data_IF_456940817076
#
_entry.id   IF_456940817076
#
_cell.length_a   1.000
_cell.length_b   1.000
_cell.length_c   1.000
_cell.angle_alpha   90.00
_cell.angle_beta   90.00
_cell.angle_gamma   90.00
#
_symmetry.space_group_name_H-M   'P 1'
#
loop_
_entity.id
_entity.type
_entity.pdbx_description
1 polymer ?
#
# COMPACT_ATOMS: atom_id res chain seq x y z
N UNK A 1 -3.27 -29.28 -9.78
CA UNK A 1 -3.82 -28.98 -8.96
C UNK A 1 -2.30 -28.36 -8.28
N UNK A 2 -2.30 -27.07 -8.35
CA UNK A 2 -0.76 -26.95 -7.51
C UNK A 2 -0.49 -27.36 -6.37
N UNK A 3 0.12 -27.80 -6.35
CA UNK A 3 0.92 -27.90 -4.75
C UNK A 3 1.27 -26.96 -3.24
N UNK A 4 1.34 -27.01 -1.90
CA UNK A 4 1.43 -26.30 -1.22
C UNK A 4 2.74 -25.36 -1.52
N UNK A 5 3.72 -26.04 -2.12
CA UNK A 5 4.85 -25.94 -2.02
C UNK A 5 5.21 -24.62 -3.27
N UNK A 6 4.33 -24.96 -4.54
CA UNK A 6 5.06 -24.60 -5.57
C UNK A 6 3.66 -23.58 -5.50
N UNK A 7 2.82 -23.27 -4.67
CA UNK A 7 1.85 -21.84 -4.51
C UNK A 7 2.71 -20.84 -3.27
N UNK A 8 3.64 -21.52 -2.63
CA UNK A 8 4.73 -20.49 -2.00
C UNK A 8 5.39 -20.00 -3.23
N UNK A 9 6.08 -20.18 -3.78
CA UNK A 9 7.16 -19.86 -4.87
C UNK A 9 6.45 -19.02 -5.53
N UNK A 10 5.03 -19.07 -6.37
CA UNK A 10 4.16 -18.30 -6.93
C UNK A 10 4.42 -16.87 -6.06
N UNK A 11 4.24 -17.48 -5.21
CA UNK A 11 3.62 -15.86 -4.20
C UNK A 11 4.61 -14.77 -4.20
N UNK A 12 6.04 -15.60 -4.02
CA UNK A 12 7.19 -14.80 -3.98
C UNK A 12 7.56 -14.35 -5.33
N UNK A 13 7.44 -14.96 -6.41
CA UNK A 13 7.15 -14.63 -7.93
C UNK A 13 6.40 -12.41 -7.60
N UNK A 14 5.13 -13.17 -7.81
CA UNK A 14 4.13 -12.12 -7.62
C UNK A 14 4.50 -11.01 -6.72
N UNK A 15 5.10 -11.39 -5.91
CA UNK A 15 5.74 -9.92 -4.96
C UNK A 15 6.58 -9.30 -5.48
N UNK A 16 7.78 -9.99 -6.08
CA UNK A 16 8.43 -9.22 -6.28
C UNK A 16 8.17 -8.74 -7.79
N UNK A 17 7.49 -8.85 -8.95
CA UNK A 17 6.72 -8.17 -9.80
C UNK A 17 6.24 -7.06 -9.38
N UNK A 18 5.85 -7.15 -8.36
CA UNK A 18 4.59 -6.11 -7.76
C UNK A 18 5.40 -5.00 -7.05
N UNK A 19 7.18 -4.97 -6.90
CA UNK A 19 7.94 -4.55 -5.87
C UNK A 19 7.63 -4.18 -4.56
N UNK A 20 7.17 -5.52 -4.22
CA UNK A 20 6.50 -5.72 -2.55
C UNK A 20 7.00 -6.83 -1.90
N UNK A 21 8.20 -7.32 -2.45
CA UNK A 21 9.18 -8.65 -1.87
C UNK A 21 9.69 -8.25 -0.40
N UNK A 22 9.99 -6.65 -0.13
CA UNK A 22 10.56 -6.02 0.94
C UNK A 22 9.39 -6.11 2.41
N UNK A 23 8.57 -5.71 1.53
CA UNK A 23 6.74 -5.82 3.02
C UNK A 23 6.60 -6.87 2.33
N UNK A 24 6.82 -8.00 2.60
CA UNK A 24 6.31 -9.59 2.41
C UNK A 24 5.36 -9.73 3.95
N UNK A 25 6.23 -9.53 4.85
CA UNK A 25 5.76 -9.65 6.09
C UNK A 25 4.77 -8.64 6.65
N UNK A 26 4.40 -7.40 6.12
CA UNK A 26 2.92 -6.73 6.32
C UNK A 26 1.85 -7.03 5.19
N UNK A 27 2.34 -7.36 4.05
CA UNK A 27 1.21 -8.02 3.32
C UNK A 27 0.58 -9.56 3.99
N UNK A 28 1.86 -10.37 4.64
CA UNK A 28 1.21 -11.81 5.63
C UNK A 28 0.48 -11.41 6.92
N UNK A 29 0.09 -9.96 7.63
CA UNK A 29 -0.19 -9.47 8.62
C UNK A 29 -1.08 -9.66 8.48
N UNK A 30 -2.04 -8.81 6.94
CA UNK A 30 -3.08 -9.28 6.70
C UNK A 30 -4.14 -10.20 6.77
N UNK A 31 -3.22 -11.78 6.96
CA UNK A 31 -3.75 -12.97 7.30
C UNK A 31 -3.37 -13.63 9.08
N UNK A 32 -2.61 -12.41 9.34
CA UNK A 32 -2.27 -12.69 11.25
C UNK A 32 -0.77 -13.30 11.26
N UNK A 33 -0.20 -13.47 9.99
CA UNK A 33 1.03 -14.70 10.19
C UNK A 33 2.07 -13.74 10.22
N UNK A 34 3.45 -14.51 10.21
CA UNK A 34 4.60 -13.96 9.88
C UNK A 34 5.32 -14.67 8.70
N UNK A 35 4.58 -16.03 8.09
CA UNK A 35 5.19 -16.64 7.33
C UNK A 35 4.64 -17.34 6.20
N UNK A 36 4.92 -16.82 5.06
CA UNK A 36 4.34 -18.00 4.37
C UNK A 36 3.72 -19.46 4.45
N UNK A 37 4.75 -20.11 5.31
CA UNK A 37 4.82 -21.46 6.03
C UNK A 37 3.44 -21.27 7.18
N UNK A 38 3.00 -20.47 7.45
CA UNK A 38 1.75 -20.79 8.41
C UNK A 38 0.25 -20.14 7.77
N UNK A 39 0.23 -19.87 6.43
CA UNK A 39 -0.75 -20.32 5.75
C UNK A 39 -1.21 -21.23 4.93
N UNK A 40 -2.36 -21.57 5.15
CA UNK A 40 -3.66 -22.65 5.10
C UNK A 40 -3.08 -22.46 3.61
N UNK A 41 -4.17 -23.57 3.14
CA UNK A 41 -4.41 -23.85 1.00
C UNK A 41 -5.01 -22.64 0.49
N UNK A 42 -6.44 -22.65 1.67
CA UNK A 42 -7.32 -21.73 1.09
C UNK A 42 -6.53 -20.06 1.35
N UNK A 43 -5.53 -20.00 2.04
CA UNK A 43 -5.46 -18.85 2.68
C UNK A 43 -4.65 -18.24 1.41
N UNK A 44 -3.52 -19.46 0.79
CA UNK A 44 -2.40 -18.95 0.33
C UNK A 44 -2.95 -18.77 -1.31
N UNK A 45 -3.90 -19.47 -1.51
CA UNK A 45 -4.94 -18.97 -2.58
C UNK A 45 -5.50 -17.91 -3.04
N UNK A 46 -6.13 -17.33 -1.83
CA UNK A 46 -6.37 -15.81 -1.63
C UNK A 46 -5.16 -15.10 -2.02
N UNK A 47 -4.59 -15.36 -1.55
CA UNK A 47 -3.34 -14.62 -1.34
C UNK A 47 -2.84 -13.95 -2.91
N UNK A 48 -2.46 -15.86 -3.65
CA UNK A 48 -2.32 -15.74 -5.11
C UNK A 48 -3.22 -14.92 -6.66
N UNK A 49 -4.55 -15.18 -5.41
CA UNK A 49 -5.70 -14.05 -6.41
C UNK A 49 -5.47 -12.56 -6.19
N UNK A 50 -5.14 -12.41 -4.94
CA UNK A 50 -5.51 -11.04 -4.47
C UNK A 50 -3.64 -10.10 -5.24
N UNK A 51 -2.63 -11.05 -5.65
CA UNK A 51 -1.19 -10.52 -6.19
C UNK A 51 -1.42 -10.90 -7.54
N UNK A 52 -2.39 -11.52 -8.02
CA UNK A 52 -2.38 -11.60 -9.85
C UNK A 52 -3.44 -10.67 -10.01
N UNK A 53 -4.63 -9.68 -8.62
CA UNK A 53 -5.36 -9.13 -9.50
C UNK A 53 -4.81 -7.57 -9.25
N UNK A 54 -3.67 -7.50 -8.59
CA UNK A 54 -2.83 -6.30 -8.51
C UNK A 54 -2.09 -5.92 -9.29
N UNK A 55 -1.14 -6.93 -10.53
CA UNK A 55 -0.88 -7.22 -11.42
C UNK A 55 -1.43 -6.84 -12.59
N UNK A 56 -3.09 -7.15 -12.85
CA UNK A 56 -3.92 -7.20 -13.85
C UNK A 56 -4.23 -5.54 -13.71
N UNK A 57 -4.56 -5.19 -12.11
CA UNK A 57 -4.60 -3.53 -12.24
C UNK A 57 -3.59 -2.41 -12.54
N UNK A 58 -2.21 -2.93 -12.43
CA UNK A 58 -1.03 -2.51 -12.82
C UNK A 58 -1.26 -2.17 -14.55
N UNK A 59 -1.35 -3.24 -15.18
CA UNK A 59 -1.59 -3.25 -16.82
C UNK A 59 -2.79 -2.58 -17.26
N UNK A 60 -3.66 -3.41 -16.71
CA UNK A 60 -4.95 -2.46 -17.57
C UNK A 60 -5.49 -1.27 -16.29
N UNK A 61 -5.05 -0.22 -16.57
CA UNK A 61 -5.75 1.24 -15.37
C UNK A 61 -6.41 1.61 -16.25
N UNK A 62 -8.16 1.50 -15.96
CA UNK A 62 -9.17 2.60 -16.33
C UNK A 62 -8.14 3.89 -15.92
N UNK A 63 -8.74 5.02 -16.83
CA UNK A 63 -7.81 6.47 -16.87
C UNK A 63 -8.27 6.94 -15.44
N UNK A 64 -9.36 6.45 -14.84
CA UNK A 64 -9.75 7.27 -13.28
C UNK A 64 -9.17 6.06 -12.47
N UNK A 65 -8.23 4.60 -12.52
CA UNK A 65 -7.32 4.72 -11.76
C UNK A 65 -6.46 5.01 -11.70
N UNK A 66 -5.91 5.75 -12.41
CA UNK A 66 -4.69 6.24 -12.81
C UNK A 66 -4.65 7.18 -12.27
N UNK A 67 -5.32 8.05 -12.75
CA UNK A 67 -6.03 9.43 -11.90
C UNK A 67 -5.66 10.18 -10.90
N UNK A 68 -6.78 8.63 -9.92
CA UNK A 68 -6.89 8.45 -8.91
C UNK A 68 -5.60 7.80 -7.68
N UNK A 69 -4.69 7.30 -8.03
CA UNK A 69 -3.30 7.06 -7.78
C UNK A 69 -2.40 8.37 -7.98
N UNK A 70 -2.42 8.87 -8.96
CA UNK A 70 -1.46 10.19 -8.90
C UNK A 70 -1.87 10.99 -7.50
N UNK A 71 -3.33 11.15 -7.82
CA UNK A 71 -3.95 11.82 -6.42
C UNK A 71 -3.60 11.09 -5.08
N UNK A 72 -3.52 10.17 -5.06
CA UNK A 72 -2.78 9.90 -3.67
C UNK A 72 -1.82 9.94 -3.73
N UNK A 73 -0.41 9.64 -4.60
CA UNK A 73 1.12 9.87 -4.55
C UNK A 73 0.78 11.20 -4.42
N UNK A 74 0.15 12.54 -4.63
CA UNK A 74 0.68 13.81 -4.22
C UNK A 74 0.32 14.00 -3.02
N UNK A 75 -0.98 13.37 -2.08
CA UNK A 75 -0.95 13.51 -1.11
C UNK A 75 -0.24 12.82 0.37
N UNK A 76 0.41 11.66 -0.62
CA UNK A 76 1.63 10.78 0.63
C UNK A 76 2.57 11.98 0.75
N UNK A 77 3.13 12.52 -0.28
CA UNK A 77 4.46 13.45 -0.79
C UNK A 77 4.07 14.81 0.19
N UNK A 78 2.92 15.45 0.02
CA UNK A 78 2.51 16.60 1.73
C UNK A 78 2.56 16.21 3.09
N UNK A 79 2.55 14.96 2.65
CA UNK A 79 2.54 14.36 4.20
C UNK A 79 3.97 13.83 4.72
N UNK A 80 5.09 13.95 3.71
CA UNK A 80 6.59 12.97 3.89
C UNK A 80 6.43 11.59 3.37
N UNK A 81 5.60 11.02 2.61
CA UNK A 81 5.71 10.10 2.60
C UNK A 81 5.96 10.05 0.83
N UNK A 82 6.97 9.12 0.31
CA UNK A 82 7.18 8.97 -0.55
C UNK A 82 8.28 7.87 -1.30
N UNK A 83 8.48 7.09 -2.44
CA UNK A 83 9.08 6.06 -2.81
C UNK A 83 10.45 7.25 -3.13
N UNK A 84 11.42 6.47 -3.26
CA UNK A 84 13.15 7.08 -3.42
C UNK A 84 13.80 6.07 -3.99
N UNK A 85 14.61 6.86 -4.88
CA UNK A 85 15.18 5.56 -6.16
C UNK A 85 14.15 3.99 -6.01
N UNK A 86 12.75 4.01 -6.61
CA UNK A 86 12.08 2.92 -6.57
C UNK A 86 12.03 2.20 -5.39
N UNK A 87 12.22 2.66 -4.26
CA UNK A 87 12.17 1.83 -3.34
C UNK A 87 10.52 2.54 -2.62
N UNK A 88 9.82 1.48 -2.64
CA UNK A 88 8.41 1.98 -2.51
C UNK A 88 8.36 1.35 -0.65
N UNK A 89 9.09 0.90 -0.17
CA UNK A 89 8.96 0.51 1.41
C UNK A 89 8.61 1.22 2.28
N UNK A 90 8.76 2.61 2.32
CA UNK A 90 7.87 3.48 3.06
C UNK A 90 6.55 3.78 2.72
N UNK A 91 5.83 4.10 1.45
CA UNK A 91 5.04 4.13 0.85
C UNK A 91 3.83 2.97 1.24
N UNK A 92 4.44 1.57 1.22
CA UNK A 92 3.93 0.12 1.19
C UNK A 92 3.57 0.03 3.23
N UNK A 93 4.70 0.07 3.70
CA UNK A 93 4.57 0.51 5.06
C UNK A 93 3.23 0.84 5.81
N UNK A 94 3.15 2.44 5.52
CA UNK A 94 2.33 3.33 5.69
C UNK A 94 0.80 2.24 5.07
N UNK A 95 0.64 2.86 4.22
CA UNK A 95 -0.61 1.90 3.53
C UNK A 95 -1.00 0.76 3.92
N UNK A 96 -0.12 -0.37 4.22
CA UNK A 96 -0.55 -1.76 4.93
C UNK A 96 -1.10 -1.64 6.44
N UNK A 97 -1.17 0.23 7.11
CA UNK A 97 -1.39 0.31 8.10
C UNK A 97 -2.89 -0.17 8.20
N UNK A 98 -3.82 -0.84 8.71
CA UNK A 98 -5.29 -0.94 8.97
C UNK A 98 -5.83 0.65 9.28
N UNK A 99 -5.57 1.42 9.79
CA UNK A 99 -5.41 2.96 10.03
C UNK A 99 -5.39 3.51 8.94
N UNK A 100 -4.83 3.10 8.26
CA UNK A 100 -4.55 4.10 6.48
C UNK A 100 -5.89 3.32 5.68
N UNK A 101 -5.45 2.12 4.99
CA UNK A 101 -5.79 1.41 4.23
C UNK A 101 -5.57 -0.47 3.80
N UNK A 102 -4.82 -0.68 5.19
CA UNK A 102 -4.47 -1.77 4.88
C UNK A 102 -4.06 -2.70 3.95
N UNK A 103 -4.30 -2.11 2.34
CA UNK A 103 -3.63 -2.40 0.91
C UNK A 103 -2.33 -1.84 0.39
N UNK A 104 -1.71 -2.33 0.23
CA UNK A 104 -0.61 -1.41 -1.24
C UNK A 104 -1.18 -0.87 -2.29
N UNK A 105 -1.18 0.50 -2.54
CA UNK A 105 -1.66 1.22 -3.81
C UNK A 105 -2.00 0.40 -5.00
N UNK A 106 -1.40 -0.33 -5.44
CA UNK A 106 -1.95 -0.80 -6.71
C UNK A 106 -3.34 -2.32 -5.88
N UNK A 107 -3.16 -2.66 -5.57
CA UNK A 107 -4.54 -3.27 -4.82
C UNK A 107 -5.82 -2.32 -4.99
N UNK A 108 -5.81 -1.08 -4.40
CA UNK A 108 -7.28 -0.30 -4.12
C UNK A 108 -7.71 -0.54 -5.57
N UNK A 109 -9.38 -0.18 -5.52
CA UNK A 109 -10.42 0.15 -6.21
C UNK A 109 -10.08 1.47 -6.54
N UNK A 110 -10.98 2.22 -7.56
CA UNK A 110 -10.93 3.50 -7.67
C UNK A 110 -11.65 3.83 -6.05
N UNK A 111 -12.86 3.73 -5.05
CA UNK A 111 -14.00 3.99 -4.67
C UNK A 111 -12.65 4.09 -3.53
N UNK A 112 -12.05 2.63 -3.34
CA UNK A 112 -11.19 2.94 -2.43
C UNK A 112 -10.15 4.09 -2.38
N UNK A 113 -9.53 3.88 -4.06
CA UNK A 113 -8.41 5.23 -3.56
C UNK A 113 -8.95 6.84 -3.56
N UNK A 114 -10.53 6.71 -4.04
CA UNK A 114 -11.16 7.90 -3.67
C UNK A 114 -11.31 8.32 -1.67
N UNK A 115 -11.59 7.35 -1.26
CA UNK A 115 -11.81 7.65 0.22
C UNK A 115 -10.14 7.68 0.74
N UNK A 116 -9.23 6.81 0.63
CA UNK A 116 -7.83 6.69 0.72
C UNK A 116 -7.37 8.32 0.33
N UNK A 117 -7.79 9.15 -0.54
CA UNK A 117 -7.46 10.70 -1.06
C UNK A 117 -7.95 11.19 0.22
N UNK A 118 -9.59 11.30 0.38
CA UNK A 118 -9.76 12.03 1.24
C UNK A 118 -9.82 12.00 2.87
N UNK A 119 -9.05 10.61 3.15
CA UNK A 119 -8.10 10.46 4.38
C UNK A 119 -6.92 11.08 4.33
N UNK A 120 -5.88 11.30 3.44
CA UNK A 120 -4.93 11.86 3.22
C UNK A 120 -4.92 13.21 3.43
N UNK A 121 -5.71 13.68 2.64
CA UNK A 121 -6.10 15.34 2.71
C UNK A 121 -6.56 15.68 3.76
N UNK A 122 -7.31 15.38 4.25
CA UNK A 122 -7.42 15.36 6.33
C UNK A 122 -6.07 15.47 6.89
N UNK A 123 -5.18 14.18 6.60
CA UNK A 123 -4.16 13.96 6.80
C UNK A 123 -2.71 14.94 7.08
N UNK A 124 -2.83 15.31 5.63
CA UNK A 124 -2.08 16.84 5.26
C UNK A 124 -2.50 17.86 6.20
N UNK A 125 -3.88 18.28 5.35
CA UNK A 125 -4.73 19.25 6.62
C UNK A 125 -3.93 19.51 7.57
N UNK A 126 -4.02 18.79 8.86
CA UNK A 126 -3.88 18.67 10.08
C UNK A 126 -2.00 18.64 10.53
N UNK A 127 -1.41 18.38 9.64
CA UNK A 127 0.18 18.25 9.42
C UNK A 127 0.48 19.82 9.24
N UNK A 128 -0.27 20.60 7.97
CA UNK A 128 0.27 22.10 7.79
C UNK A 128 -0.38 22.72 9.05
N UNK A 129 -1.51 22.90 9.37
CA UNK A 129 -2.13 23.32 10.73
C UNK A 129 -1.24 23.28 11.75
N UNK A 130 -0.23 22.44 12.42
CA UNK A 130 0.60 22.06 13.25
C UNK A 130 1.92 22.74 13.28
N UNK A 131 2.58 22.56 11.69
CA UNK A 131 3.87 22.83 11.40
C UNK A 131 3.30 24.69 11.38
N UNK A 132 2.68 25.04 11.11
CA UNK A 132 2.30 26.81 11.05
C UNK A 132 1.91 27.21 12.41
N UNK A 133 1.85 26.40 13.93
CA UNK A 133 1.12 26.78 14.99
C UNK A 133 2.74 27.14 15.28
N UNK A 134 4.12 25.71 15.05
CA UNK A 134 5.17 25.93 15.32
C UNK A 134 6.12 26.89 14.99
N UNK A 135 5.98 27.26 14.00
CA UNK A 135 6.85 28.60 13.23
C UNK A 135 6.39 29.41 14.15
N UNK A 136 5.15 29.61 14.15
CA UNK A 136 4.60 30.93 14.79
C UNK A 136 5.20 31.31 16.13
N UNK A 137 5.10 30.11 17.34
CA UNK A 137 5.58 29.94 18.10
C UNK A 137 6.96 30.37 18.48
N UNK A 138 8.05 29.82 17.26
CA UNK A 138 9.12 30.32 17.51
C UNK A 138 9.86 31.20 17.41
N UNK A 139 8.43 32.32 16.60
CA UNK A 139 9.26 33.62 15.87
C UNK A 139 8.80 34.62 17.23
N UNK A 140 8.12 34.45 18.15
CA UNK A 140 7.70 35.04 19.72
C UNK A 140 8.31 34.75 20.60
N UNK A 141 9.47 33.83 20.39
CA UNK A 141 10.29 33.65 21.52
C UNK A 141 11.57 34.24 21.16
#
# INVERSE_FOLDING_TARGET
MMTIKEKRVEVHKLLYRLGALQNKADVLASYGVKSTTELSNEEIDHLIYRLKLGLFNRRESPTDLRRWRSNALVYLNKIGIYATNNDWSDVNSFMLDNRICGKLLFELSVEELKALCKKLRIIANKKATTDRKLLLNINLN
#
